data_IF_989877900047
#
_entry.id   IF_989877900047
#
_cell.length_a   1.000
_cell.length_b   1.000
_cell.length_c   1.000
_cell.angle_alpha   90.00
_cell.angle_beta   90.00
_cell.angle_gamma   90.00
#
_symmetry.space_group_name_H-M   'P 1'
#
loop_
_entity.id
_entity.type
_entity.pdbx_description
1 polymer ?
#
# COMPACT_ATOMS: atom_id res chain seq x y z
N UNK A 1 29.09 5.89 -7.90
CA UNK A 1 27.46 6.20 -7.14
C UNK A 1 26.48 6.26 -8.81
N UNK A 2 25.65 5.15 -8.56
CA UNK A 2 24.56 5.20 -9.71
C UNK A 2 23.54 5.93 -9.44
N UNK A 3 23.19 6.53 -10.11
CA UNK A 3 21.90 7.68 -9.75
C UNK A 3 20.63 6.62 -10.18
N UNK A 4 19.99 6.33 -9.17
CA UNK A 4 18.32 5.92 -9.50
C UNK A 4 18.46 6.67 -9.80
N UNK A 5 17.41 5.94 -10.63
CA UNK A 5 16.61 5.97 -11.63
C UNK A 5 15.13 6.23 -10.91
N UNK A 6 15.01 7.43 -10.93
CA UNK A 6 13.66 7.83 -10.21
C UNK A 6 12.24 7.74 -11.50
N UNK A 7 12.21 6.19 -11.21
CA UNK A 7 10.55 5.77 -11.92
C UNK A 7 9.71 7.22 -12.16
N UNK A 8 9.49 7.56 -13.08
CA UNK A 8 8.04 8.81 -13.15
C UNK A 8 6.76 8.83 -12.77
N UNK A 9 6.14 6.91 -12.61
CA UNK A 9 5.50 6.88 -11.97
C UNK A 9 5.19 6.83 -10.66
N UNK A 10 6.10 7.03 -9.63
CA UNK A 10 5.98 6.65 -8.36
C UNK A 10 5.70 7.89 -7.93
N UNK A 11 4.95 8.83 -7.55
CA UNK A 11 4.66 10.21 -6.50
C UNK A 11 5.33 9.78 -5.22
N UNK A 12 6.45 10.47 -5.02
CA UNK A 12 6.83 10.69 -3.58
C UNK A 12 6.18 11.42 -2.58
N UNK A 13 5.12 10.95 -1.98
CA UNK A 13 4.08 11.28 -1.09
C UNK A 13 4.25 10.54 -0.15
N UNK A 14 3.59 10.83 1.25
CA UNK A 14 3.65 10.62 2.65
C UNK A 14 2.76 9.18 2.75
N UNK A 15 3.82 8.47 2.91
CA UNK A 15 2.83 6.96 3.11
C UNK A 15 1.48 7.05 4.15
N UNK A 16 0.14 6.75 3.70
CA UNK A 16 -0.89 7.35 4.39
C UNK A 16 -1.07 6.02 5.50
N UNK A 17 0.08 4.81 5.62
CA UNK A 17 0.19 3.95 6.47
C UNK A 17 0.74 4.01 7.71
N UNK A 18 2.02 4.51 7.56
CA UNK A 18 2.87 4.92 8.61
C UNK A 18 3.39 6.07 8.47
N UNK A 19 3.20 7.34 7.55
CA UNK A 19 3.34 8.62 8.04
C UNK A 19 5.37 8.75 7.47
N UNK A 20 6.14 7.95 6.47
CA UNK A 20 7.05 8.04 6.12
C UNK A 20 6.59 8.60 5.29
N UNK A 21 7.61 9.99 4.94
CA UNK A 21 7.65 11.22 3.71
C UNK A 21 8.86 11.09 2.93
N UNK A 22 8.58 11.40 1.78
CA UNK A 22 9.42 11.64 0.53
C UNK A 22 10.04 9.94 0.10
N UNK A 23 8.89 9.13 0.37
CA UNK A 23 9.64 7.48 -0.34
C UNK A 23 8.77 7.55 -1.61
N UNK A 24 9.28 6.78 -2.42
CA UNK A 24 8.23 6.25 -3.66
C UNK A 24 7.05 5.48 -3.16
N UNK A 25 5.65 6.21 -3.43
CA UNK A 25 4.61 5.09 -2.69
C UNK A 25 3.80 4.79 -3.68
N UNK A 26 2.77 3.67 -4.06
CA UNK A 26 1.65 2.87 -4.70
C UNK A 26 0.28 3.09 -4.25
N UNK A 27 -0.65 3.27 -5.24
CA UNK A 27 -1.97 3.33 -4.77
C UNK A 27 -2.57 1.75 -3.99
N UNK A 28 -3.24 1.31 -2.74
CA UNK A 28 -3.80 0.61 -2.67
C UNK A 28 -5.20 0.81 -2.16
N UNK A 29 -5.88 -0.34 -2.33
CA UNK A 29 -6.92 -0.47 -1.48
C UNK A 29 -6.76 -1.26 0.28
N UNK A 30 -6.87 -0.78 0.95
CA UNK A 30 -6.55 -1.55 2.29
C UNK A 30 -7.39 -2.73 2.87
N UNK A 31 -6.97 -3.93 3.31
CA UNK A 31 -7.75 -5.08 3.94
C UNK A 31 -7.64 -5.15 5.40
N UNK A 32 -8.88 -5.36 6.37
CA UNK A 32 -8.34 -5.27 7.23
C UNK A 32 -8.70 -7.39 7.33
N UNK A 33 -8.13 -8.13 8.29
CA UNK A 33 -8.50 -9.42 8.18
C UNK A 33 -9.44 -9.45 9.57
N UNK A 34 -10.00 -10.46 10.40
CA UNK A 34 -10.39 -10.72 11.26
C UNK A 34 -9.03 -11.09 12.33
N UNK A 35 -8.88 -10.55 13.90
CA UNK A 35 -7.81 -10.98 14.45
C UNK A 35 -8.14 -12.55 14.97
N UNK A 36 -9.13 -12.76 14.83
CA UNK A 36 -9.75 -14.39 15.79
C UNK A 36 -9.33 -15.24 14.10
N UNK A 37 -9.95 -14.69 13.28
CA UNK A 37 -9.07 -15.70 11.96
C UNK A 37 -8.57 -15.17 10.34
N UNK A 38 -7.08 -14.60 11.00
CA UNK A 38 -6.47 -13.34 10.14
C UNK A 38 -6.11 -14.26 8.58
N UNK A 39 -6.45 -15.39 8.32
CA UNK A 39 -6.59 -16.23 6.96
C UNK A 39 -7.65 -16.29 6.44
N UNK A 40 -9.05 -15.83 7.08
CA UNK A 40 -10.27 -16.17 6.31
C UNK A 40 -10.18 -15.07 5.74
N UNK A 41 -10.25 -14.71 4.71
CA UNK A 41 -10.45 -13.81 3.42
C UNK A 41 -11.86 -13.41 2.72
N UNK A 42 -12.64 -14.58 3.60
CA UNK A 42 -14.37 -14.18 3.49
C UNK A 42 -14.52 -13.57 4.79
N UNK A 43 -13.93 -13.47 6.00
CA UNK A 43 -14.55 -12.20 6.59
C UNK A 43 -13.01 -11.29 6.81
N UNK A 44 -12.74 -11.23 5.89
CA UNK A 44 -11.86 -9.96 5.47
C UNK A 44 -12.76 -9.01 4.93
N UNK A 45 -12.67 -7.44 5.45
CA UNK A 45 -13.27 -6.33 5.12
C UNK A 45 -12.25 -5.66 4.12
N UNK A 46 -12.54 -5.08 2.78
CA UNK A 46 -11.83 -4.16 2.07
C UNK A 46 -12.26 -2.63 2.25
N UNK A 47 -11.31 -1.92 2.62
CA UNK A 47 -12.11 -0.54 2.33
C UNK A 47 -11.80 0.45 1.01
N UNK A 48 -13.17 1.05 1.00
CA UNK A 48 -13.16 1.23 -0.56
C UNK A 48 -12.26 2.19 -0.89
N UNK A 49 -11.68 3.28 0.30
CA UNK A 49 -10.53 4.23 -0.16
C UNK A 49 -9.45 4.03 -0.72
N UNK A 50 -8.80 4.56 -1.49
CA UNK A 50 -7.64 4.47 -2.03
C UNK A 50 -6.34 5.22 -1.51
N UNK A 51 -5.56 4.37 -0.99
CA UNK A 51 -4.74 4.78 -0.10
C UNK A 51 -3.74 5.18 -0.93
N UNK A 52 -1.99 5.78 -0.31
CA UNK A 52 -0.87 5.59 -1.15
C UNK A 52 0.37 5.21 0.13
N UNK A 53 0.40 3.80 -0.35
CA UNK A 53 1.61 3.23 0.84
C UNK A 53 3.04 3.08 0.19
N UNK A 54 4.00 3.36 0.76
CA UNK A 54 5.51 2.87 0.23
C UNK A 54 5.53 1.15 0.81
N UNK A 55 6.57 0.98 -0.58
CA UNK A 55 6.85 -0.67 -0.51
C UNK A 55 7.18 -1.00 0.92
N UNK A 56 7.62 -0.64 1.71
CA UNK A 56 7.36 -1.68 2.89
C UNK A 56 6.22 -1.79 3.58
N UNK A 57 5.67 -0.76 3.50
CA UNK A 57 3.79 -1.23 4.07
C UNK A 57 3.04 -2.54 3.33
N UNK A 58 3.46 -1.96 1.52
CA UNK A 58 2.99 -3.30 0.55
C UNK A 58 3.55 -4.55 1.13
N UNK A 59 4.54 -4.49 1.33
CA UNK A 59 5.28 -5.84 1.53
C UNK A 59 4.79 -6.70 2.99
N UNK A 60 3.96 -5.70 4.10
CA UNK A 60 4.28 -6.25 5.56
C UNK A 60 2.48 -6.00 5.34
N UNK A 61 1.52 -5.49 5.17
CA UNK A 61 0.26 -5.01 5.37
C UNK A 61 -0.71 -5.50 4.03
N UNK A 62 -1.65 -6.63 4.85
CA UNK A 62 -2.83 -7.23 3.39
C UNK A 62 -3.72 -5.73 2.83
N UNK A 63 -3.15 -5.78 1.55
CA UNK A 63 -3.91 -4.94 0.42
C UNK A 63 -4.26 -5.77 -0.53
N UNK A 64 -4.85 -4.61 -1.38
CA UNK A 64 -5.06 -4.56 -3.02
C UNK A 64 -4.71 -3.81 -3.67
N UNK A 65 -4.02 -4.33 -4.43
CA UNK A 65 -3.27 -3.03 -5.89
C UNK A 65 -4.51 -2.93 -6.92
N UNK A 66 -4.14 -1.24 -7.09
CA UNK A 66 -5.50 -0.75 -7.85
C UNK A 66 -4.94 -0.55 -9.00
N UNK A 67 -5.26 -1.71 -9.55
CA UNK A 67 -4.95 -1.57 -11.71
C UNK A 67 -5.77 -0.17 -12.14
N UNK A 68 -4.75 0.08 -12.52
CA UNK A 68 -4.86 1.43 -13.42
C UNK A 68 -6.26 1.16 -14.71
N UNK A 69 -7.26 1.80 -14.29
CA UNK A 69 -8.36 1.69 -15.51
C UNK A 69 -7.76 1.91 -16.72
#
# INVERSE_FOLDING_TARGET
MNPTVRDPSSSDTDCQNCGSTGLPTEPVQRVYCSPESPSDLDAATIDNEIEVWCAACVANYPHLAVKPG
#
